data_IF_512769333361
#
_entry.id   IF_512769333361
#
_cell.length_a   1.000
_cell.length_b   1.000
_cell.length_c   1.000
_cell.angle_alpha   90.00
_cell.angle_beta   90.00
_cell.angle_gamma   90.00
#
_symmetry.space_group_name_H-M   'P 1'
#
loop_
_entity.id
_entity.type
_entity.pdbx_description
1 polymer ?
#
# COMPACT_ATOMS: atom_id res chain seq x y z
N UNK A 1 -9.56 -11.65 -2.51
CA UNK A 1 -9.60 -11.73 -1.75
C UNK A 1 -10.24 -10.77 -0.56
N UNK A 2 -9.96 -9.56 -0.87
CA UNK A 2 -10.30 -8.57 0.24
C UNK A 2 -12.00 -8.48 0.30
N UNK A 3 -12.78 -8.56 -0.42
CA UNK A 3 -14.09 -8.99 -0.38
C UNK A 3 -14.60 -9.86 0.46
N UNK A 4 -13.44 -11.13 0.45
CA UNK A 4 -13.82 -12.21 1.12
C UNK A 4 -14.03 -12.18 2.44
N UNK A 5 -13.32 -11.04 3.33
CA UNK A 5 -13.45 -10.64 4.70
C UNK A 5 -13.97 -9.70 4.52
N UNK A 6 -14.89 -9.47 3.74
CA UNK A 6 -16.36 -8.48 4.34
C UNK A 6 -15.50 -6.88 4.49
N UNK A 7 -14.43 -6.86 3.45
CA UNK A 7 -13.65 -4.81 3.40
C UNK A 7 -14.74 -4.26 2.07
N UNK A 8 -14.98 -3.50 1.79
CA UNK A 8 -15.51 -3.10 0.84
C UNK A 8 -14.29 -2.50 -0.42
N UNK A 9 -14.27 -2.73 -1.33
CA UNK A 9 -13.19 -2.01 -2.25
C UNK A 9 -14.33 -0.84 -3.09
N UNK A 10 -14.34 0.21 -2.59
CA UNK A 10 -14.94 1.48 -3.13
C UNK A 10 -14.81 1.63 -4.69
N UNK A 11 -13.25 1.81 -5.14
CA UNK A 11 -12.34 2.18 -6.26
C UNK A 11 -11.22 1.94 -6.09
N UNK A 12 -10.78 1.46 -7.44
CA UNK A 12 -9.57 1.05 -7.87
C UNK A 12 -8.76 2.74 -8.99
N UNK A 13 -8.08 3.54 -8.14
CA UNK A 13 -7.61 4.74 -8.56
C UNK A 13 -6.10 3.95 -9.28
N UNK A 14 -6.10 4.07 -11.18
CA UNK A 14 -4.63 4.02 -11.95
C UNK A 14 -3.83 5.18 -12.22
N UNK A 15 -2.80 5.41 -11.07
CA UNK A 15 -1.89 6.41 -11.56
C UNK A 15 -0.32 6.00 -12.04
N UNK A 16 0.20 6.97 -12.26
CA UNK A 16 1.62 6.50 -13.23
C UNK A 16 2.45 6.03 -12.35
N UNK A 17 2.41 5.77 -11.04
CA UNK A 17 2.83 5.10 -10.45
C UNK A 17 2.47 3.61 -9.91
N UNK A 18 1.08 3.71 -10.32
CA UNK A 18 0.86 2.32 -10.08
C UNK A 18 -1.15 2.15 -9.95
N UNK A 19 -1.22 1.06 -9.63
CA UNK A 19 -2.97 0.95 -8.98
C UNK A 19 -3.20 0.93 -7.30
N UNK A 20 -3.68 2.27 -7.12
CA UNK A 20 -4.25 2.07 -5.47
C UNK A 20 -5.54 1.71 -5.94
N UNK A 21 -5.94 0.58 -4.53
CA UNK A 21 -7.25 0.50 -4.07
C UNK A 21 -7.24 1.20 -3.04
N UNK A 22 -8.95 2.04 -3.04
CA UNK A 22 -9.08 2.56 -1.98
C UNK A 22 -9.97 1.32 -1.00
N UNK A 23 -9.96 1.12 -0.07
CA UNK A 23 -10.63 0.15 0.78
C UNK A 23 -11.42 1.20 1.92
N UNK A 24 -12.14 0.45 2.39
CA UNK A 24 -13.22 0.93 3.55
C UNK A 24 -12.55 0.87 4.82
N UNK A 25 -12.33 -0.63 5.25
CA UNK A 25 -11.50 -0.18 6.36
C UNK A 25 -10.17 -1.15 6.39
N UNK A 26 -9.00 -1.16 6.86
CA UNK A 26 -7.72 -1.86 7.10
C UNK A 26 -8.27 -2.92 8.09
N UNK A 27 -7.85 -4.30 7.45
CA UNK A 27 -8.39 -5.49 8.41
C UNK A 27 -8.00 -5.17 9.88
N UNK A 28 -8.52 -5.68 10.93
CA UNK A 28 -7.84 -5.45 12.33
C UNK A 28 -7.31 -6.83 12.22
N UNK A 29 -7.45 -7.87 12.03
CA UNK A 29 -6.48 -9.05 11.98
C UNK A 29 -5.46 -9.26 11.38
N UNK A 30 -4.12 -9.25 12.06
CA UNK A 30 -2.85 -9.67 11.69
C UNK A 30 -3.04 -10.38 10.26
N UNK A 31 -3.14 -11.94 9.92
CA UNK A 31 -4.02 -12.71 9.32
C UNK A 31 -4.15 -12.72 8.10
N UNK A 32 -5.62 -11.85 8.13
CA UNK A 32 -6.22 -11.24 7.22
C UNK A 32 -5.80 -10.37 6.52
N UNK A 33 -4.80 -9.56 6.97
CA UNK A 33 -3.48 -8.38 6.41
C UNK A 33 -2.23 -9.30 5.30
N UNK A 34 -1.96 -9.78 6.24
CA UNK A 34 -0.76 -11.17 4.96
C UNK A 34 -1.80 -11.46 4.17
N UNK A 35 -3.02 -12.49 3.98
CA UNK A 35 -3.66 -12.82 3.12
C UNK A 35 -3.96 -11.85 1.76
N UNK A 36 -4.08 -10.66 2.77
CA UNK A 36 -4.61 -9.82 1.64
C UNK A 36 -3.27 -9.00 0.32
N UNK A 37 -1.99 -8.84 1.75
CA UNK A 37 -1.04 -8.09 0.85
C UNK A 37 -0.37 -9.26 -0.03
N UNK A 38 -0.41 -10.41 0.62
CA UNK A 38 0.48 -11.60 -0.43
C UNK A 38 -0.44 -12.27 -1.73
N UNK A 39 -1.54 -11.69 -1.85
CA UNK A 39 -2.91 -11.50 -3.09
C UNK A 39 -2.31 -11.49 -3.94
N UNK A 40 -1.54 -10.38 -4.04
CA UNK A 40 -1.09 -9.19 -5.50
C UNK A 40 -0.08 -9.96 -6.16
N UNK A 41 0.99 -10.18 -5.24
CA UNK A 41 2.26 -10.87 -5.74
C UNK A 41 1.72 -12.12 -6.08
N UNK A 42 1.20 -13.39 -5.82
CA UNK A 42 0.79 -14.48 -6.09
C UNK A 42 0.13 -14.39 -7.19
N UNK A 43 -1.10 -13.53 -7.60
CA UNK A 43 -1.61 -13.15 -8.93
C UNK A 43 -0.54 -13.26 -10.03
N UNK A 44 0.75 -12.28 -9.51
CA UNK A 44 1.75 -12.05 -10.75
C UNK A 44 1.91 -13.23 -11.04
N UNK A 45 3.06 -13.74 -9.91
CA UNK A 45 3.61 -15.03 -9.75
C UNK A 45 2.99 -16.31 -10.58
N UNK A 46 1.38 -16.68 -10.52
CA UNK A 46 0.44 -17.59 -10.95
C UNK A 46 0.73 -16.59 -12.37
N UNK A 47 0.15 -15.74 -13.37
CA UNK A 47 0.45 -15.74 -14.42
C UNK A 47 1.66 -16.08 -15.01
N UNK A 48 3.12 -15.80 -14.33
CA UNK A 48 4.26 -15.89 -15.23
C UNK A 48 3.91 -17.83 -15.06
N UNK A 49 3.82 -18.45 -13.97
CA UNK A 49 3.62 -19.71 -13.91
C UNK A 49 3.06 -20.46 -15.28
N UNK A 50 1.55 -19.66 -15.90
CA UNK A 50 0.89 -19.95 -16.91
C UNK A 50 1.48 -19.66 -18.26
N UNK A 51 2.16 -18.15 -18.43
CA UNK A 51 2.48 -18.15 -19.34
C UNK A 51 3.99 -18.98 -20.05
N UNK A 52 4.96 -18.99 -18.93
CA UNK A 52 6.12 -19.55 -19.11
C UNK A 52 6.13 -20.55 -20.10
N UNK A 53 5.55 -22.21 -20.10
CA UNK A 53 4.58 -23.12 -20.81
C UNK A 53 3.91 -22.34 -22.19
N UNK A 54 3.24 -21.81 -21.86
CA UNK A 54 2.84 -20.92 -23.52
C UNK A 54 4.18 -20.58 -24.29
N UNK A 55 5.06 -19.81 -23.88
CA UNK A 55 6.66 -19.47 -24.82
C UNK A 55 7.23 -20.46 -25.07
N UNK A 56 7.18 -21.73 -24.07
CA UNK A 56 7.69 -22.74 -24.63
C UNK A 56 7.31 -23.39 -25.64
N UNK A 57 5.82 -23.36 -25.72
CA UNK A 57 5.35 -24.01 -26.53
C UNK A 57 5.45 -23.09 -28.27
N UNK A 58 5.37 -21.83 -27.93
CA UNK A 58 5.74 -20.50 -28.81
C UNK A 58 7.29 -20.42 -29.84
N UNK A 59 8.21 -20.93 -28.95
CA UNK A 59 9.83 -20.39 -29.59
C UNK A 59 10.43 -21.76 -29.73
N UNK A 60 10.13 -23.02 -28.84
CA UNK A 60 10.70 -24.11 -28.53
C UNK A 60 11.86 -23.57 -27.80
N UNK A 61 12.02 -22.57 -26.89
CA UNK A 61 13.32 -22.42 -26.36
C UNK A 61 12.94 -22.73 -25.12
N UNK A 62 14.02 -22.99 -24.24
CA UNK A 62 14.13 -23.85 -22.79
C UNK A 62 12.77 -22.99 -22.03
N UNK A 63 12.50 -23.81 -20.73
CA UNK A 63 11.45 -23.02 -19.79
C UNK A 63 11.82 -21.94 -19.45
N UNK A 64 13.01 -21.34 -18.97
CA UNK A 64 14.16 -21.02 -18.46
C UNK A 64 14.48 -19.95 -18.87
N UNK A 65 15.35 -19.86 -19.98
CA UNK A 65 16.52 -19.08 -20.60
C UNK A 65 17.14 -18.16 -19.77
N UNK A 66 16.70 -18.03 -18.80
CA UNK A 66 17.59 -16.97 -18.05
C UNK A 66 17.05 -15.51 -18.55
N UNK A 67 17.09 -14.37 -17.43
CA UNK A 67 17.06 -13.23 -17.64
C UNK A 67 16.85 -12.05 -18.57
N UNK A 68 18.59 -11.78 -18.72
CA UNK A 68 19.00 -11.69 -20.09
C UNK A 68 17.83 -11.78 -21.58
N UNK A 69 18.46 -13.45 -21.80
CA UNK A 69 17.28 -13.61 -23.20
C UNK A 69 15.85 -13.22 -22.99
N UNK A 70 15.18 -13.41 -21.77
CA UNK A 70 14.09 -12.73 -21.70
C UNK A 70 13.84 -11.18 -22.28
N UNK A 71 14.76 -10.18 -21.67
CA UNK A 71 15.01 -8.92 -21.96
C UNK A 71 15.42 -8.78 -22.83
N UNK A 72 15.58 -9.46 -24.07
CA UNK A 72 16.16 -9.64 -25.43
C UNK A 72 15.23 -9.76 -26.20
N UNK A 73 14.15 -10.82 -25.88
CA UNK A 73 12.85 -11.42 -26.71
C UNK A 73 11.46 -10.07 -26.04
N UNK A 74 11.32 -9.65 -25.32
CA UNK A 74 10.63 -8.56 -24.88
C UNK A 74 10.40 -7.67 -26.00
N UNK A 75 11.70 -7.26 -26.53
CA UNK A 75 11.92 -6.27 -27.30
C UNK A 75 11.58 -6.19 -28.96
N UNK A 76 11.33 -7.73 -29.07
CA UNK A 76 11.19 -8.47 -30.47
C UNK A 76 9.75 -8.20 -30.86
N UNK A 77 8.98 -7.26 -31.69
CA UNK A 77 7.64 -7.20 -32.26
C UNK A 77 6.93 -8.32 -32.53
N UNK A 78 6.88 -9.26 -31.79
CA UNK A 78 6.02 -10.58 -32.08
C UNK A 78 5.25 -10.91 -31.01
N UNK A 79 4.70 -11.85 -31.26
CA UNK A 79 3.13 -12.65 -30.23
C UNK A 79 4.23 -13.32 -28.94
N UNK A 80 4.96 -13.85 -29.46
CA UNK A 80 6.18 -14.75 -28.45
C UNK A 80 6.77 -13.20 -27.78
N UNK A 81 7.05 -11.98 -28.21
CA UNK A 81 7.47 -11.02 -27.50
C UNK A 81 6.67 -10.54 -26.70
N UNK A 82 5.16 -10.42 -27.30
CA UNK A 82 4.32 -9.56 -26.31
C UNK A 82 4.17 -10.39 -24.83
N UNK A 83 4.04 -12.28 -25.66
CA UNK A 83 4.31 -13.01 -23.95
C UNK A 83 5.12 -13.04 -23.28
N UNK A 84 6.39 -12.59 -23.57
CA UNK A 84 7.73 -12.48 -22.94
C UNK A 84 7.52 -11.23 -22.16
N UNK A 85 6.99 -9.94 -22.38
CA UNK A 85 6.84 -8.84 -22.03
C UNK A 85 5.61 -8.93 -20.99
N UNK A 86 4.64 -9.26 -21.21
CA UNK A 86 3.92 -9.71 -19.89
C UNK A 86 4.66 -10.47 -18.65
N UNK A 87 5.29 -12.04 -18.58
CA UNK A 87 5.87 -12.69 -18.61
C UNK A 87 7.06 -11.72 -17.11
N UNK A 88 7.96 -10.71 -18.35
CA UNK A 88 8.80 -9.77 -17.83
C UNK A 88 8.46 -8.94 -16.28
N UNK A 89 7.11 -8.16 -17.23
CA UNK A 89 6.61 -7.31 -16.26
C UNK A 89 5.54 -7.58 -15.55
N UNK A 90 4.90 -8.88 -15.28
CA UNK A 90 4.63 -9.91 -14.01
C UNK A 90 5.74 -10.27 -12.77
N UNK A 91 6.48 -10.63 -13.46
CA UNK A 91 7.72 -10.84 -13.09
C UNK A 91 8.32 -9.86 -12.11
N UNK A 92 8.60 -8.86 -12.64
CA UNK A 92 9.22 -7.74 -11.91
C UNK A 92 8.03 -6.76 -11.08
N UNK A 93 6.81 -7.12 -11.08
CA UNK A 93 5.73 -6.43 -10.82
C UNK A 93 5.72 -6.85 -9.25
N UNK A 94 5.50 -8.42 -9.25
CA UNK A 94 5.87 -9.74 -8.34
C UNK A 94 6.97 -9.47 -7.60
N UNK A 95 7.85 -9.40 -7.97
CA UNK A 95 9.12 -9.36 -7.03
C UNK A 95 9.57 -7.87 -6.36
N UNK A 96 8.92 -6.93 -7.21
CA UNK A 96 9.22 -5.63 -6.38
C UNK A 96 7.94 -5.51 -5.36
N UNK A 97 6.57 -5.88 -5.51
CA UNK A 97 5.78 -5.58 -4.81
C UNK A 97 6.00 -6.38 -3.57
N UNK A 98 6.40 -7.77 -3.34
CA UNK A 98 7.63 -8.29 -2.10
C UNK A 98 8.41 -7.72 -1.36
N UNK A 99 9.10 -6.39 -1.98
CA UNK A 99 9.95 -6.03 -1.14
C UNK A 99 9.80 -5.57 0.03
N UNK A 100 10.60 -5.97 1.20
CA UNK A 100 9.86 -5.39 2.50
C UNK A 100 10.19 -3.34 2.55
N UNK A 101 9.45 -3.17 2.28
CA UNK A 101 9.54 -1.37 2.19
C UNK A 101 7.95 -1.13 2.13
N UNK A 102 7.41 -0.05 2.96
CA UNK A 102 6.57 1.11 2.12
C UNK A 102 6.46 1.70 1.03
N UNK A 103 5.41 1.83 0.00
CA UNK A 103 4.76 1.53 0.26
C UNK A 103 4.23 -0.04 -0.53
N UNK A 104 5.25 -0.97 -0.43
CA UNK A 104 4.84 -1.96 -0.99
C UNK A 104 4.19 -2.83 -0.52
N UNK A 105 3.55 -3.99 -1.10
CA UNK A 105 2.57 -4.68 -0.62
C UNK A 105 3.61 -5.70 0.56
N UNK A 106 4.82 -6.06 0.10
CA UNK A 106 5.86 -7.01 1.17
C UNK A 106 5.98 -5.89 2.31
N UNK A 107 6.32 -4.60 2.07
CA UNK A 107 6.12 -3.59 3.78
C UNK A 107 4.89 -4.23 4.57
N UNK A 108 3.76 -4.78 4.15
CA UNK A 108 2.56 -4.98 4.82
C UNK A 108 2.46 -6.25 5.33
N UNK A 109 3.18 -7.50 4.52
CA UNK A 109 3.38 -8.10 4.38
C UNK A 109 4.78 -8.50 6.04
N UNK A 110 5.18 -8.04 5.70
CA UNK A 110 6.35 -7.59 6.89
C UNK A 110 5.89 -7.36 8.24
N UNK A 111 4.88 -6.30 8.00
CA UNK A 111 3.90 -5.54 8.67
C UNK A 111 3.26 -6.83 9.89
N UNK A 112 2.41 -7.07 8.72
CA UNK A 112 1.49 -8.16 9.32
C UNK A 112 2.31 -9.13 10.00
N UNK A 113 3.56 -10.04 9.85
CA UNK A 113 3.96 -10.93 10.43
C UNK A 113 4.32 -10.35 11.56
N UNK A 114 4.96 -9.64 11.48
CA UNK A 114 6.00 -8.68 12.72
C UNK A 114 4.86 -8.25 13.87
N UNK A 115 3.17 -7.97 13.27
CA UNK A 115 1.97 -7.94 14.37
C UNK A 115 1.50 -9.14 15.16
N UNK A 116 2.27 -9.88 14.47
CA UNK A 116 1.03 -11.68 14.95
C UNK A 116 2.30 -11.92 16.54
N UNK A 117 3.01 -11.32 16.62
CA UNK A 117 3.98 -11.43 17.64
C UNK A 117 3.81 -9.93 18.72
N UNK A 118 3.76 -8.70 18.24
CA UNK A 118 3.63 -7.12 18.89
C UNK A 118 2.89 -6.71 18.32
N UNK A 119 2.69 -5.20 19.47
CA UNK A 119 1.35 -4.38 19.07
C UNK A 119 1.61 -3.99 17.48
N UNK A 120 0.52 -3.48 17.02
CA UNK A 120 0.46 -3.21 15.34
C UNK A 120 1.15 -1.70 15.37
N UNK A 121 1.48 -0.91 16.09
CA UNK A 121 2.11 0.29 16.22
C UNK A 121 3.72 0.19 15.97
N UNK A 122 4.38 -0.75 16.65
CA UNK A 122 5.67 -1.43 16.87
C UNK A 122 6.04 -2.19 15.46
N UNK A 123 5.24 -2.61 15.22
CA UNK A 123 5.06 -3.72 13.68
C UNK A 123 5.62 -2.74 12.93
N UNK A 124 4.37 -1.60 12.76
CA UNK A 124 4.67 -0.76 11.84
C UNK A 124 5.58 0.63 11.70
N UNK A 125 6.25 0.85 12.63
CA UNK A 125 7.67 1.17 13.31
C UNK A 125 8.93 0.27 12.50
N UNK A 126 8.88 -0.28 13.01
CA UNK A 126 9.76 -1.77 12.55
C UNK A 126 9.67 -1.59 10.81
N UNK A 127 8.42 -1.76 10.10
CA UNK A 127 8.60 -2.18 8.99
C UNK A 127 8.79 -1.25 8.14
N UNK A 128 8.70 0.42 8.70
CA UNK A 128 9.24 1.37 7.64
C UNK A 128 10.43 1.49 7.88
N UNK A 129 10.98 1.05 8.98
CA UNK A 129 12.70 1.58 9.61
C UNK A 129 13.25 0.48 8.45
N UNK A 130 12.76 -0.78 8.36
CA UNK A 130 13.34 -1.68 7.34
C UNK A 130 12.69 -1.25 6.19
N UNK A 131 11.86 -0.47 5.48
CA UNK A 131 11.82 0.10 4.33
C UNK A 131 12.49 1.08 4.50
N UNK A 132 13.10 2.16 4.81
CA UNK A 132 14.20 3.21 5.35
C UNK A 132 15.36 2.83 4.97
N UNK A 133 15.68 1.37 5.10
CA UNK A 133 17.35 1.15 5.29
C UNK A 133 17.24 0.57 3.67
N UNK A 134 16.29 -0.51 3.14
CA UNK A 134 15.93 -1.01 1.72
C UNK A 134 15.85 0.21 1.10
N UNK A 135 15.30 1.47 1.29
CA UNK A 135 15.58 2.70 0.60
C UNK A 135 16.90 3.39 0.19
N UNK A 136 17.63 3.41 1.48
CA UNK A 136 19.22 4.25 1.69
C UNK A 136 19.89 2.31 0.59
N UNK A 137 19.88 1.61 0.89
CA UNK A 137 20.50 0.59 -0.37
C UNK A 137 20.09 0.97 -1.17
N UNK A 138 19.20 0.89 -2.10
CA UNK A 138 18.89 0.68 -3.48
C UNK A 138 18.93 2.54 -3.84
N UNK A 139 19.13 3.28 -3.22
CA UNK A 139 19.55 4.58 -3.60
C UNK A 139 21.21 4.59 -3.65
N UNK A 140 22.02 4.29 -2.65
CA UNK A 140 23.37 4.33 -3.18
C UNK A 140 23.69 3.28 -4.10
N UNK A 141 22.94 2.27 -4.08
CA UNK A 141 22.91 1.06 -5.57
C UNK A 141 22.87 1.63 -6.49
N UNK A 142 21.91 2.58 -7.01
CA UNK A 142 21.44 3.91 -8.08
C UNK A 142 22.85 4.34 -8.64
N UNK A 143 23.54 5.05 -7.12
CA UNK A 143 24.88 5.93 -7.74
C UNK A 143 25.30 5.34 -8.16
N UNK A 144 26.02 3.89 -7.50
CA UNK A 144 27.36 3.38 -8.33
C UNK A 144 27.18 2.52 -9.13
N UNK A 145 25.69 2.27 -9.81
CA UNK A 145 25.06 1.65 -10.87
C UNK A 145 24.81 2.82 -12.24
N UNK A 146 24.68 4.05 -11.89
CA UNK A 146 24.12 4.40 -12.69
C UNK A 146 22.81 5.09 -12.73
N UNK A 147 22.01 4.14 -12.09
CA UNK A 147 20.48 3.87 -12.41
C UNK A 147 20.00 5.08 -12.03
N UNK A 148 19.55 6.05 -12.67
CA UNK A 148 18.60 7.29 -12.48
C UNK A 148 17.35 6.55 -11.74
N UNK A 149 16.58 5.70 -11.92
CA UNK A 149 15.61 5.06 -11.77
C UNK A 149 15.45 4.29 -10.37
N UNK A 150 16.68 3.78 -10.32
CA UNK A 150 16.53 3.23 -8.71
C UNK A 150 16.64 3.86 -7.65
N UNK A 151 17.50 5.23 -8.22
CA UNK A 151 17.85 6.45 -7.32
C UNK A 151 15.92 7.29 -6.95
N UNK A 152 15.29 7.19 -8.26
CA UNK A 152 13.97 7.44 -7.90
C UNK A 152 12.90 6.44 -7.52
N UNK A 153 13.07 5.33 -7.51
CA UNK A 153 11.94 4.56 -6.52
C UNK A 153 12.97 4.66 -5.26
N UNK A 154 13.97 4.39 -4.73
CA UNK A 154 14.03 4.84 -3.51
C UNK A 154 13.51 5.79 -2.57
N UNK A 155 13.96 6.69 -3.20
CA UNK A 155 12.89 8.33 -2.99
C UNK A 155 11.25 7.89 -3.08
N UNK A 156 10.81 7.48 -3.62
CA UNK A 156 9.25 7.31 -3.40
C UNK A 156 9.34 6.35 -2.33
N UNK A 157 10.10 5.02 -2.25
CA UNK A 157 10.04 3.98 -0.87
C UNK A 157 9.91 4.77 0.26
N UNK A 158 11.31 5.74 0.19
CA UNK A 158 11.73 6.50 1.50
C UNK A 158 10.47 7.28 1.94
N UNK A 159 9.70 8.34 1.47
CA UNK A 159 9.02 8.93 1.42
C UNK A 159 7.60 8.25 1.56
N UNK A 160 6.78 7.26 0.88
CA UNK A 160 5.87 6.49 1.23
C UNK A 160 5.93 5.60 2.13
N UNK A 161 6.86 5.66 3.11
CA UNK A 161 7.23 4.76 4.41
C UNK A 161 6.74 6.07 5.39
N UNK A 162 7.27 7.38 4.98
CA UNK A 162 6.64 8.05 6.40
C UNK A 162 4.80 8.35 6.27
N UNK A 163 4.36 7.89 5.03
CA UNK A 163 2.81 8.32 5.20
C UNK A 163 1.67 7.50 5.72
N UNK A 164 2.78 6.37 5.75
CA UNK A 164 2.02 4.73 6.71
C UNK A 164 1.86 5.28 8.14
N UNK A 165 2.95 5.94 8.81
CA UNK A 165 3.21 6.04 10.53
C UNK A 165 2.66 6.95 10.51
N UNK A 166 2.25 8.07 9.84
CA UNK A 166 1.42 9.20 10.02
C UNK A 166 0.07 8.46 10.17
N UNK A 167 -0.38 7.91 9.34
CA UNK A 167 -1.93 7.21 9.46
C UNK A 167 -2.25 6.39 10.30
N UNK A 168 -1.17 5.67 10.44
CA UNK A 168 -1.56 4.31 12.32
C UNK A 168 -1.60 5.15 13.37
N UNK A 169 -0.71 6.52 13.21
CA UNK A 169 -1.02 6.81 14.67
C UNK A 169 -1.80 7.79 15.06
N UNK A 170 -1.94 8.59 14.25
CA UNK A 170 -3.27 9.45 14.15
C UNK A 170 -4.55 8.39 14.36
N UNK A 171 -4.85 7.13 14.07
CA UNK A 171 -5.89 6.19 14.43
C UNK A 171 -6.06 5.64 15.59
N UNK A 172 -4.71 5.94 16.12
CA UNK A 172 -4.62 5.25 17.55
C UNK A 172 -4.47 6.12 18.87
N UNK A 173 -4.64 7.51 18.17
CA UNK A 173 -4.87 8.55 19.44
C UNK A 173 -6.20 8.68 19.65
N UNK A 174 -7.04 8.32 18.33
CA UNK A 174 -8.85 8.18 18.08
C UNK A 174 -9.44 7.25 18.41
N UNK A 175 -8.69 6.42 18.88
CA UNK A 175 -9.52 4.95 19.54
C UNK A 175 -9.62 5.30 20.67
N UNK A 176 -9.12 6.03 21.71
CA UNK A 176 -9.30 5.80 23.20
C UNK A 176 -9.83 7.37 23.45
N UNK A 177 -10.27 8.17 22.29
CA UNK A 177 -10.94 9.46 22.72
C UNK A 177 -12.65 9.38 22.12
N UNK A 178 -13.13 9.12 22.90
CA UNK A 178 -15.13 8.86 22.57
C UNK A 178 -15.41 10.59 22.05
N UNK A 179 -16.50 10.88 21.51
CA UNK A 179 -17.40 11.91 21.01
C UNK A 179 -17.86 12.37 22.46
N UNK A 180 -17.95 11.91 23.24
CA UNK A 180 -18.04 12.46 24.40
C UNK A 180 -17.04 13.27 24.58
N UNK A 181 -15.82 12.98 24.61
CA UNK A 181 -14.48 13.61 25.26
C UNK A 181 -14.40 15.07 24.62
N UNK A 182 -15.03 15.47 23.28
CA UNK A 182 -15.03 16.34 22.46
C UNK A 182 -15.95 17.17 22.70
N UNK A 183 -16.78 16.90 23.39
CA UNK A 183 -18.05 17.79 23.71
C UNK A 183 -18.25 18.66 24.66
N UNK A 184 -18.29 20.13 24.56
CA UNK A 184 -18.10 21.18 25.74
C UNK A 184 -19.37 20.57 26.64
N UNK A 185 -18.84 20.46 27.75
CA UNK A 185 -19.88 20.15 28.79
C UNK A 185 -21.09 21.33 28.91
N UNK A 186 -21.13 22.52 28.46
CA UNK A 186 -21.43 23.60 28.40
C UNK A 186 -22.20 23.43 27.27
N UNK A 187 -22.69 22.35 26.71
CA UNK A 187 -23.65 23.19 25.39
C UNK A 187 -24.81 23.49 26.12
N UNK A 188 -25.47 24.54 25.07
CA UNK A 188 -26.54 25.15 25.78
C UNK A 188 -27.72 24.72 24.51
N UNK A 189 -28.76 23.97 24.96
CA UNK A 189 -29.94 23.80 24.43
C UNK A 189 -30.82 24.85 24.12
N UNK A 190 -31.25 24.44 22.82
CA UNK A 190 -31.75 25.93 21.58
C UNK A 190 -33.03 24.97 21.40
N UNK A 191 -34.17 24.95 21.71
CA UNK A 191 -35.69 24.40 21.58
C UNK A 191 -36.63 24.95 19.99
N UNK A 192 -36.94 24.30 19.00
CA UNK A 192 -37.50 25.06 18.11
C UNK A 192 -38.69 25.91 18.46
N UNK A 193 -39.19 25.63 19.22
CA UNK A 193 -40.11 26.32 20.17
C UNK A 193 -39.72 28.34 20.90
N UNK A 194 -38.29 28.39 20.92
CA UNK A 194 -37.69 29.38 21.53
C UNK A 194 -37.96 30.76 20.41
N UNK A 195 -37.76 31.70 21.41
CA UNK A 195 -38.07 33.15 20.26
C UNK A 195 -36.37 32.88 19.46
N UNK A 196 -36.09 33.68 18.53
CA UNK A 196 -34.84 33.75 17.79
C UNK A 196 -34.22 34.95 18.59
N UNK A 197 -34.76 35.45 19.57
CA UNK A 197 -33.66 36.60 20.54
C UNK A 197 -33.35 36.08 21.33
N UNK A 198 -33.47 35.09 21.78
CA UNK A 198 -32.92 33.99 22.69
C UNK A 198 -31.60 33.70 22.54
N UNK A 199 -31.46 32.82 20.51
CA UNK A 199 -30.48 32.42 20.40
C UNK A 199 -29.42 33.70 20.25
N UNK A 200 -29.46 34.78 19.89
CA UNK A 200 -29.23 35.69 19.55
C UNK A 200 -28.18 36.12 20.56
N UNK A 201 -29.02 36.44 21.79
CA UNK A 201 -28.50 36.42 22.75
C UNK A 201 -27.44 35.78 23.63
N UNK A 202 -27.44 34.41 23.16
CA UNK A 202 -26.87 32.77 23.94
C UNK A 202 -25.34 32.98 22.72
N UNK A 203 -25.38 33.12 21.55
CA UNK A 203 -24.12 33.93 20.61
C UNK A 203 -23.81 35.08 21.01
N UNK A 204 -23.92 36.10 21.41
CA UNK A 204 -23.48 36.98 22.12
C UNK A 204 -22.73 37.00 23.75
N UNK A 205 -23.43 36.24 24.02
CA UNK A 205 -22.56 35.66 25.68
C UNK A 205 -21.86 34.78 25.20
N UNK A 206 -21.58 34.03 24.18
CA UNK A 206 -20.37 33.14 24.25
C UNK A 206 -18.92 32.98 23.75
N UNK A 207 -19.33 34.54 22.74
CA UNK A 207 -17.98 35.24 22.38
C UNK A 207 -17.13 36.10 22.96
N UNK A 208 -18.02 36.46 24.10
CA UNK A 208 -17.13 37.45 25.48
C UNK A 208 -16.39 36.23 26.56
N UNK A 209 -15.69 35.35 26.15
CA UNK A 209 -14.84 34.46 26.68
C UNK A 209 -13.59 33.89 25.87
#
# INVERSE_FOLDING_TARGET
>A
MAQSYHVAVEHITLLPIGGVASLERIPENPLQEFNIAIAGPLVNFAIVLILLPLRLLMTGEPFWPGFSTLMQQMQEPTLSGIVTFLIMTNLTLGAFNLLPAFPMDGGRVLRALLAMTMPYVRATNIAVLVGRLMAGLLFLWGIFGGGVFLMLIAFFVYVGGGSERHAVTSRHVLRDVQARDALTPQAEKLYTSEKISRAVDLIMASYQT
#
